data_IF_347536408086
#
_entry.id   IF_347536408086
#
_cell.length_a   1.000
_cell.length_b   1.000
_cell.length_c   1.000
_cell.angle_alpha   90.00
_cell.angle_beta   90.00
_cell.angle_gamma   90.00
#
_symmetry.space_group_name_H-M   'P 1'
#
loop_
_entity.id
_entity.type
_entity.pdbx_description
1 polymer ?
#
# COMPACT_ATOMS: atom_id res chain seq x y z
N UNK A 1 6.19 -7.61 -17.18
CA UNK A 1 5.20 -7.37 -15.85
C UNK A 1 5.82 -6.24 -15.05
N UNK A 2 5.04 -5.18 -14.83
CA UNK A 2 6.08 -4.30 -13.65
C UNK A 2 5.15 -4.14 -12.16
N UNK A 3 6.27 -4.39 -11.27
CA UNK A 3 5.68 -3.92 -9.93
C UNK A 3 5.25 -2.48 -9.53
N UNK A 4 4.13 -2.76 -8.92
CA UNK A 4 3.66 -1.30 -8.33
C UNK A 4 3.34 -0.90 -7.03
N UNK A 5 3.81 -0.56 -6.21
CA UNK A 5 3.66 0.19 -4.54
C UNK A 5 2.38 1.18 -4.80
N UNK A 6 1.17 0.79 -4.66
CA UNK A 6 -0.20 1.08 -4.48
C UNK A 6 0.02 2.55 -2.74
N UNK A 7 0.84 3.10 -2.93
CA UNK A 7 1.25 3.90 -1.43
C UNK A 7 2.00 5.13 -1.58
N UNK A 8 1.59 6.30 -0.59
CA UNK A 8 1.57 7.72 -0.85
C UNK A 8 3.21 7.39 0.41
N UNK A 9 3.20 6.48 1.05
CA UNK A 9 4.30 6.49 2.01
C UNK A 9 5.62 6.48 1.63
N UNK A 10 6.57 7.65 2.24
CA UNK A 10 7.82 7.32 2.14
C UNK A 10 8.50 6.44 2.68
N UNK A 11 8.25 6.04 3.71
CA UNK A 11 9.15 4.84 4.06
C UNK A 11 8.96 3.38 3.89
N UNK A 12 7.60 3.28 2.89
CA UNK A 12 7.18 1.97 2.45
C UNK A 12 7.99 2.04 0.73
N UNK A 13 8.09 3.45 0.33
CA UNK A 13 8.67 3.34 -0.81
C UNK A 13 10.66 2.84 -0.02
N UNK A 14 11.14 3.54 0.88
CA UNK A 14 12.71 3.11 1.35
C UNK A 14 12.67 1.94 1.01
N UNK A 15 11.64 1.07 2.19
CA UNK A 15 11.78 -0.37 2.29
C UNK A 15 11.72 -1.32 1.33
N UNK A 16 10.99 -0.90 0.15
CA UNK A 16 10.92 -1.44 -1.23
C UNK A 16 12.28 -1.35 -2.19
N UNK A 17 12.99 -0.25 -1.92
CA UNK A 17 14.14 0.63 -2.82
C UNK A 17 15.18 -0.77 -1.52
N UNK A 18 15.03 -1.05 -0.95
CA UNK A 18 16.09 -2.09 -0.51
C UNK A 18 16.21 -3.44 -0.62
N UNK A 19 14.86 -3.77 -1.20
CA UNK A 19 14.71 -5.24 -1.41
C UNK A 19 15.20 -5.06 -3.12
N UNK A 20 15.74 -4.27 -3.25
CA UNK A 20 16.24 -4.19 -4.86
C UNK A 20 15.50 -4.62 -5.50
N UNK A 21 14.00 -4.75 -5.89
CA UNK A 21 13.73 -4.77 -7.52
C UNK A 21 12.90 -3.47 -7.85
N UNK A 22 12.87 -3.35 -9.16
CA UNK A 22 12.23 -2.26 -9.47
C UNK A 22 10.80 -1.94 -9.43
N UNK A 23 10.30 -0.58 -9.70
CA UNK A 23 8.94 -0.78 -9.18
C UNK A 23 8.22 1.30 -9.44
N UNK A 24 7.31 0.61 -9.66
CA UNK A 24 6.59 2.03 -9.84
C UNK A 24 5.47 2.51 -8.56
N UNK A 25 5.30 3.92 -8.36
CA UNK A 25 5.05 4.44 -7.08
C UNK A 25 3.54 4.60 -8.09
N UNK A 26 2.24 4.37 -7.59
CA UNK A 26 0.96 5.01 -7.72
C UNK A 26 0.11 5.52 -6.13
N UNK A 27 -0.07 6.30 -6.36
CA UNK A 27 -0.35 6.79 -5.21
C UNK A 27 -2.23 5.90 -5.15
N UNK A 28 -3.36 4.93 -4.61
CA UNK A 28 -4.46 5.17 -4.49
C UNK A 28 -5.13 6.16 -4.21
N UNK A 29 -6.25 6.21 -4.91
CA UNK A 29 -7.67 7.66 -4.75
C UNK A 29 -8.92 6.28 -3.80
N UNK A 30 -8.47 6.21 -2.78
CA UNK A 30 -9.52 4.89 -1.90
C UNK A 30 -9.92 6.06 -0.76
N UNK A 31 -11.10 6.02 -0.22
CA UNK A 31 -11.67 6.17 0.84
C UNK A 31 -11.34 5.55 1.96
N UNK A 32 -10.54 5.18 2.20
CA UNK A 32 -10.47 4.27 3.54
C UNK A 32 -11.66 4.18 4.93
N UNK A 33 -12.32 5.67 5.09
CA UNK A 33 -12.97 5.51 5.86
C UNK A 33 -14.36 4.90 5.49
N UNK A 34 -14.76 4.51 4.39
CA UNK A 34 -16.00 3.51 3.99
C UNK A 34 -15.46 2.29 3.87
N UNK A 35 -14.59 1.64 4.31
CA UNK A 35 -13.70 -0.02 4.20
C UNK A 35 -14.37 0.27 5.96
N UNK A 36 -15.25 -0.59 5.96
CA UNK A 36 -15.79 -1.62 7.58
C UNK A 36 -15.11 -2.93 7.57
N UNK A 37 -14.78 -3.44 8.70
CA UNK A 37 -14.36 -4.66 9.09
C UNK A 37 -15.00 -4.87 10.73
N UNK A 38 -14.81 -6.38 10.77
CA UNK A 38 -15.49 -6.48 12.74
C UNK A 38 -14.20 -6.40 13.62
N UNK A 39 -12.90 -6.18 13.06
CA UNK A 39 -11.99 -6.32 14.06
C UNK A 39 -10.64 -5.42 13.40
N UNK A 40 -9.90 -4.78 13.90
CA UNK A 40 -8.77 -4.22 13.63
C UNK A 40 -7.71 -4.83 12.60
N UNK A 41 -7.33 -6.06 12.64
CA UNK A 41 -6.54 -7.27 12.07
C UNK A 41 -7.31 -7.21 10.90
N UNK A 42 -9.01 -7.15 10.81
CA UNK A 42 -9.51 -7.67 9.54
C UNK A 42 -9.15 -6.17 8.36
N UNK A 43 -9.89 -4.93 9.49
CA UNK A 43 -9.80 -3.69 8.54
C UNK A 43 -8.40 -3.55 8.34
N UNK A 44 -7.20 -3.55 8.59
CA UNK A 44 -5.57 -3.42 7.47
C UNK A 44 -5.55 -4.50 6.38
N UNK A 45 -6.36 -5.93 6.67
CA UNK A 45 -6.61 -7.05 5.43
C UNK A 45 -7.47 -6.18 4.14
N UNK A 46 -8.46 -5.44 4.49
CA UNK A 46 -9.16 -4.84 3.46
C UNK A 46 -8.76 -3.83 2.98
N UNK A 47 -8.06 -2.54 3.52
CA UNK A 47 -7.13 -1.64 2.93
C UNK A 47 -6.12 -2.17 2.07
#
# INVERSE_FOLDING_TARGET
MQLILASSSPRRQELLRQIGIPFVVEVPEVDEHAVHAESPAELVERL
#
